data_IF_470792627797
#
_entry.id   IF_470792627797
#
_cell.length_a   1.000
_cell.length_b   1.000
_cell.length_c   1.000
_cell.angle_alpha   90.00
_cell.angle_beta   90.00
_cell.angle_gamma   90.00
#
_symmetry.space_group_name_H-M   'P 1'
#
loop_
_entity.id
_entity.type
_entity.pdbx_description
1 polymer ?
#
# COMPACT_ATOMS: atom_id res chain seq x y z
N UNK A 1 -24.79 16.68 2.66
CA UNK A 1 -24.25 16.19 1.15
C UNK A 1 -24.22 14.59 1.31
N UNK A 2 -25.57 14.04 0.67
CA UNK A 2 -24.88 12.26 0.69
C UNK A 2 -23.88 12.14 -0.55
N UNK A 3 -22.76 11.96 -0.36
CA UNK A 3 -21.77 11.20 -1.54
C UNK A 3 -22.42 9.82 -1.91
N UNK A 4 -23.11 9.67 -3.09
CA UNK A 4 -23.66 9.03 -3.75
C UNK A 4 -22.20 8.36 -4.35
N UNK A 5 -21.65 7.02 -4.19
CA UNK A 5 -20.86 6.35 -4.68
C UNK A 5 -21.26 6.46 -6.10
N UNK A 6 -20.86 6.93 -7.48
CA UNK A 6 -21.02 6.97 -8.41
C UNK A 6 -20.07 5.75 -9.11
N UNK A 7 -20.29 5.04 -9.56
CA UNK A 7 -20.05 3.55 -9.67
C UNK A 7 -19.65 3.95 -11.08
N UNK A 8 -20.49 5.01 -11.84
CA UNK A 8 -20.27 5.15 -13.35
C UNK A 8 -19.41 6.19 -13.64
N UNK A 9 -18.96 6.97 -12.63
CA UNK A 9 -17.75 7.95 -12.51
C UNK A 9 -16.56 7.01 -12.44
N UNK A 10 -16.23 5.96 -11.27
CA UNK A 10 -15.78 5.13 -11.19
C UNK A 10 -15.13 4.53 -12.52
N UNK A 11 -16.16 3.87 -12.89
CA UNK A 11 -16.10 3.04 -14.20
C UNK A 11 -15.21 3.78 -15.28
N UNK A 12 -15.41 5.05 -15.52
CA UNK A 12 -14.97 6.03 -16.72
C UNK A 12 -13.84 6.61 -16.26
N UNK A 13 -13.42 6.67 -14.68
CA UNK A 13 -11.97 7.37 -14.49
C UNK A 13 -11.05 6.20 -14.60
N UNK A 14 -11.39 4.70 -14.47
CA UNK A 14 -10.28 3.45 -14.38
C UNK A 14 -10.83 3.09 -16.17
N UNK A 15 -11.46 2.90 -16.84
CA UNK A 15 -11.37 2.23 -18.33
C UNK A 15 -11.80 3.33 -19.22
N UNK A 16 -11.55 4.88 -18.78
CA UNK A 16 -11.86 5.45 -20.12
C UNK A 16 -12.83 6.06 -20.77
N UNK A 17 -13.60 4.94 -20.57
CA UNK A 17 -15.49 5.13 -21.13
C UNK A 17 -16.52 4.78 -20.26
N UNK A 18 -17.42 5.61 -20.75
CA UNK A 18 -19.02 5.30 -19.44
C UNK A 18 -19.41 3.85 -19.75
N UNK A 19 -20.08 3.08 -19.06
CA UNK A 19 -20.23 1.84 -18.81
C UNK A 19 -21.59 1.65 -19.72
N UNK A 20 -21.30 0.21 -20.22
CA UNK A 20 -22.57 0.24 -21.28
C UNK A 20 -24.03 -0.01 -20.46
N UNK A 21 -25.01 0.44 -20.63
CA UNK A 21 -25.95 0.48 -20.34
C UNK A 21 -27.03 -0.44 -21.18
N UNK A 22 -27.60 -1.77 -20.36
CA UNK A 22 -28.28 -2.11 -21.57
C UNK A 22 -30.35 -1.69 -21.41
N UNK A 23 -30.18 -0.56 -21.60
CA UNK A 23 -31.48 -0.27 -21.75
C UNK A 23 -33.10 -1.42 -21.91
N UNK A 24 -33.75 -1.94 -20.89
CA UNK A 24 -34.76 -3.02 -21.55
C UNK A 24 -35.70 -2.07 -22.83
N UNK A 25 -35.88 -2.77 -23.53
CA UNK A 25 -36.43 -2.10 -25.09
C UNK A 25 -38.28 -2.01 -24.55
N UNK A 26 -38.86 -1.78 -23.91
CA UNK A 26 -40.33 -1.55 -22.91
C UNK A 26 -39.94 -0.61 -21.99
N UNK A 27 -38.68 0.26 -21.48
CA UNK A 27 -39.05 1.52 -21.09
C UNK A 27 -39.26 2.77 -21.33
N UNK A 28 -40.12 3.53 -21.76
CA UNK A 28 -40.25 4.83 -22.16
C UNK A 28 -40.11 5.59 -21.13
N UNK A 29 -39.64 4.87 -19.68
CA UNK A 29 -39.65 5.81 -18.67
C UNK A 29 -38.20 6.09 -17.86
N UNK A 30 -37.44 7.27 -18.36
CA UNK A 30 -36.26 8.07 -17.98
C UNK A 30 -35.75 6.68 -17.05
N UNK A 31 -34.92 6.14 -16.76
CA UNK A 31 -33.74 5.60 -15.71
C UNK A 31 -33.57 6.84 -14.51
N UNK A 32 -34.24 7.99 -14.51
CA UNK A 32 -34.05 8.80 -13.40
C UNK A 32 -35.31 8.77 -11.57
N UNK A 33 -36.10 7.05 -12.27
CA UNK A 33 -35.93 6.78 -11.01
C UNK A 33 -34.90 6.66 -10.11
N UNK A 34 -34.79 6.84 -8.85
CA UNK A 34 -34.20 6.41 -7.68
C UNK A 34 -34.21 5.11 -7.22
N UNK A 35 -33.47 4.30 -7.59
CA UNK A 35 -33.63 3.29 -7.10
C UNK A 35 -33.60 3.00 -5.95
N UNK A 36 -34.91 3.14 -5.03
CA UNK A 36 -34.57 3.65 -3.75
C UNK A 36 -34.62 1.71 -3.49
N UNK A 37 -33.49 1.25 -2.68
CA UNK A 37 -33.33 -0.09 -2.66
C UNK A 37 -34.07 0.00 -0.81
N UNK A 38 -35.14 -0.27 -0.59
CA UNK A 38 -35.93 0.05 0.46
C UNK A 38 -35.01 -1.19 1.15
N UNK A 39 -34.34 -0.75 2.17
CA UNK A 39 -33.43 -1.63 3.54
C UNK A 39 -31.70 -1.60 3.12
N UNK A 40 -31.60 -0.64 2.55
CA UNK A 40 -30.20 0.42 2.32
C UNK A 40 -30.98 1.87 3.30
N UNK A 41 -30.68 1.71 4.47
CA UNK A 41 -30.78 3.03 5.02
C UNK A 41 -29.89 3.78 4.59
N UNK A 42 -30.38 4.69 3.98
CA UNK A 42 -30.25 6.27 4.17
C UNK A 42 -29.29 6.82 4.51
N UNK A 43 -27.97 6.01 5.24
CA UNK A 43 -27.19 6.48 6.07
C UNK A 43 -26.17 7.22 5.38
N UNK A 44 -25.74 8.44 5.17
CA UNK A 44 -24.71 9.40 4.75
C UNK A 44 -23.72 8.27 4.72
N UNK A 45 -22.82 7.92 3.98
CA UNK A 45 -21.66 7.19 4.47
C UNK A 45 -21.11 8.07 5.24
N UNK A 46 -20.50 7.91 6.69
CA UNK A 46 -20.43 8.91 7.42
C UNK A 46 -18.77 9.50 6.85
N UNK A 47 -18.60 10.78 6.82
CA UNK A 47 -18.00 11.21 6.58
C UNK A 47 -16.87 10.20 7.06
N UNK A 48 -15.59 10.00 5.51
CA UNK A 48 -14.60 8.78 6.12
C UNK A 48 -14.56 9.65 7.14
N UNK A 49 -14.22 8.44 8.10
CA UNK A 49 -13.33 9.22 9.41
C UNK A 49 -11.82 8.66 9.74
N UNK A 50 -10.82 9.97 9.79
CA UNK A 50 -9.56 9.39 9.45
C UNK A 50 -9.28 8.89 11.05
N UNK A 51 -8.65 7.64 10.68
CA UNK A 51 -8.12 7.16 11.88
C UNK A 51 -6.95 7.40 12.01
N UNK A 52 -6.21 7.47 13.41
CA UNK A 52 -4.49 7.70 13.81
C UNK A 52 -4.37 5.97 14.34
N UNK A 53 -2.56 6.12 14.20
CA UNK A 53 -2.41 5.22 15.23
C UNK A 53 -1.84 6.40 16.40
N UNK A 54 -0.90 5.67 17.67
CA UNK A 54 -0.94 6.39 18.79
C UNK A 54 0.37 7.21 18.38
N UNK A 55 1.36 7.44 17.48
CA UNK A 55 2.28 8.41 16.85
C UNK A 55 1.45 9.51 16.31
N UNK A 56 0.19 9.95 15.81
CA UNK A 56 -0.89 10.37 15.36
C UNK A 56 -0.47 10.92 13.57
N UNK A 57 0.15 9.37 13.22
CA UNK A 57 0.22 8.70 11.77
C UNK A 57 -1.48 8.54 11.38
N UNK A 58 -1.38 8.71 10.10
CA UNK A 58 -3.03 8.90 9.49
C UNK A 58 -2.96 7.27 9.20
N UNK A 59 -3.81 6.14 9.90
CA UNK A 59 -4.44 5.15 8.97
C UNK A 59 -4.70 4.61 7.65
N UNK A 60 -5.60 5.54 7.67
CA UNK A 60 -6.25 5.88 6.40
C UNK A 60 -6.44 7.20 6.09
N UNK A 61 -6.93 7.31 4.19
CA UNK A 61 -6.71 8.47 3.79
C UNK A 61 -8.43 8.18 2.90
N UNK A 62 -8.97 9.33 2.29
CA UNK A 62 -10.02 9.65 2.07
C UNK A 62 -9.82 9.53 0.49
N UNK A 63 -10.35 8.22 -0.31
CA UNK A 63 -10.23 8.28 -1.78
C UNK A 63 -10.70 9.49 -2.21
N UNK A 64 -10.82 9.90 -3.63
CA UNK A 64 -11.14 10.62 -4.14
C UNK A 64 -12.99 10.32 -4.77
N UNK A 65 -13.04 9.18 -4.23
CA UNK A 65 -14.57 8.99 -4.34
C UNK A 65 -15.48 8.76 -3.30
N UNK A 66 -15.24 9.08 -1.85
CA UNK A 66 -14.95 9.12 -0.57
C UNK A 66 -15.06 7.57 -0.31
N UNK A 67 -14.26 6.82 -0.86
CA UNK A 67 -14.03 5.57 -0.09
C UNK A 67 -12.70 5.85 0.69
N UNK A 68 -12.78 5.04 1.47
CA UNK A 68 -11.51 4.90 2.97
C UNK A 68 -10.55 3.94 2.07
N UNK A 69 -9.26 4.33 1.99
CA UNK A 69 -8.47 3.56 1.73
C UNK A 69 -7.76 3.35 2.80
N UNK A 70 -7.31 2.17 3.45
CA UNK A 70 -6.19 1.67 4.62
C UNK A 70 -5.02 1.24 3.92
N UNK A 71 -4.36 1.74 5.42
CA UNK A 71 -3.02 1.55 5.19
C UNK A 71 -2.11 2.62 3.85
N UNK A 72 -2.02 3.64 3.08
CA UNK A 72 -1.66 3.91 2.12
C UNK A 72 -0.17 4.23 2.64
N UNK A 73 1.03 3.79 1.51
CA UNK A 73 2.41 3.95 1.79
C UNK A 73 3.00 5.20 0.77
N UNK A 74 4.07 5.65 1.03
CA UNK A 74 4.35 6.93 0.40
C UNK A 74 6.20 6.20 0.70
N UNK A 75 7.10 5.96 -0.79
CA UNK A 75 8.47 5.76 -0.71
C UNK A 75 8.86 6.85 -1.38
N UNK A 76 10.09 7.73 -0.90
CA UNK A 76 10.73 8.33 -1.39
C UNK A 76 12.53 8.45 -1.45
N UNK A 77 13.10 9.36 -2.31
CA UNK A 77 14.42 9.90 -1.49
C UNK A 77 14.69 10.69 -2.84
N UNK A 78 16.22 11.52 -2.34
CA UNK A 78 16.60 12.20 -2.40
C UNK A 78 16.55 12.41 -4.45
N UNK A 79 16.86 11.08 -4.77
CA UNK A 79 16.75 11.52 -6.24
C UNK A 79 15.71 11.32 -7.13
N UNK A 80 14.66 10.49 -6.87
CA UNK A 80 13.59 10.22 -7.29
C UNK A 80 11.85 10.98 -6.85
N UNK A 81 12.40 11.68 -5.82
CA UNK A 81 11.17 12.20 -5.04
C UNK A 81 10.03 11.09 -4.05
N UNK A 82 9.23 11.60 -4.60
CA UNK A 82 8.04 10.56 -3.42
C UNK A 82 7.20 9.90 -5.04
N UNK A 83 6.31 8.94 -4.11
CA UNK A 83 5.93 8.00 -5.26
C UNK A 83 4.62 7.51 -3.96
N UNK A 84 3.90 7.58 -4.08
CA UNK A 84 2.69 7.42 -3.22
C UNK A 84 1.60 6.10 -3.65
N UNK A 85 1.69 4.61 -3.03
CA UNK A 85 1.27 3.85 -3.28
C UNK A 85 -0.04 3.43 -2.72
N UNK A 86 -1.36 3.61 -3.12
CA UNK A 86 -2.39 3.47 -2.39
C UNK A 86 -3.40 2.18 -2.56
N UNK A 87 -3.09 1.60 -3.53
CA UNK A 87 -3.47 0.06 -3.54
C UNK A 87 -2.29 -1.06 -3.36
N UNK A 88 -1.65 -1.17 -2.09
CA UNK A 88 -0.88 -2.06 -1.43
C UNK A 88 -1.30 -2.69 -0.41
N UNK A 89 -0.95 -3.94 -0.07
CA UNK A 89 -0.61 -4.53 1.24
C UNK A 89 0.84 -4.68 1.78
N UNK A 90 0.75 -4.47 3.33
CA UNK A 90 2.21 -4.50 3.51
C UNK A 90 1.94 -5.40 4.97
N UNK A 91 3.25 -6.35 4.44
CA UNK A 91 3.64 -7.77 5.65
C UNK A 91 4.86 -6.96 5.89
N UNK A 92 5.08 -7.46 7.51
CA UNK A 92 6.23 -7.19 8.43
C UNK A 92 6.41 -8.23 9.15
N UNK A 93 7.79 -8.40 8.76
CA UNK A 93 8.47 -9.66 9.21
C UNK A 93 9.52 -9.62 10.46
N UNK A 94 9.48 -9.90 11.75
CA UNK A 94 10.27 -9.46 13.04
C UNK A 94 11.31 -10.98 13.08
N UNK A 95 12.28 -10.86 13.79
CA UNK A 95 13.02 -12.26 13.38
C UNK A 95 13.99 -11.86 14.82
N UNK A 96 14.27 -12.81 15.78
CA UNK A 96 15.86 -12.75 16.29
C UNK A 96 16.29 -13.81 16.14
N UNK A 97 17.91 -13.57 16.09
CA UNK A 97 18.83 -14.76 16.22
C UNK A 97 18.99 -15.26 17.56
N UNK A 98 19.00 -16.61 17.45
CA UNK A 98 18.58 -17.46 18.59
C UNK A 98 19.61 -18.34 18.71
N UNK A 99 20.71 -18.79 19.32
CA UNK A 99 21.88 -19.77 19.40
C UNK A 99 20.84 -20.93 20.42
N UNK A 100 20.67 -22.22 20.34
CA UNK A 100 20.12 -23.07 20.94
C UNK A 100 20.96 -24.74 21.02
N UNK A 101 21.67 -24.50 22.73
CA UNK A 101 22.81 -24.85 23.08
C UNK A 101 21.67 -26.60 23.74
N UNK A 102 21.89 -27.79 23.21
CA UNK A 102 21.77 -29.13 23.80
C UNK A 102 22.73 -29.59 24.85
N UNK A 103 21.09 -29.73 25.73
CA UNK A 103 21.57 -29.95 27.53
C UNK A 103 21.65 -31.11 27.95
N UNK A 104 22.94 -31.76 28.16
CA UNK A 104 23.45 -33.23 28.36
C UNK A 104 21.60 -33.97 29.31
N UNK A 105 21.30 -34.69 29.03
CA UNK A 105 20.56 -35.78 29.92
C UNK A 105 19.44 -35.17 30.56
N UNK A 106 19.10 -33.77 29.46
CA UNK A 106 18.18 -33.16 30.00
C UNK A 106 16.82 -33.11 28.71
N UNK A 107 15.73 -32.51 28.33
CA UNK A 107 14.88 -32.43 27.50
C UNK A 107 14.41 -30.77 27.50
N UNK A 108 15.13 -30.43 26.16
CA UNK A 108 15.13 -29.15 25.58
C UNK A 108 16.18 -28.64 25.45
N UNK A 109 16.43 -27.60 24.92
CA UNK A 109 17.86 -26.35 24.55
C UNK A 109 17.91 -25.47 25.72
N UNK A 110 18.73 -25.13 26.02
CA UNK A 110 19.01 -23.50 26.66
C UNK A 110 19.17 -22.52 25.33
N UNK A 111 18.25 -21.28 25.24
CA UNK A 111 18.19 -20.48 24.21
C UNK A 111 18.91 -19.02 24.71
N UNK A 112 19.97 -18.42 23.67
CA UNK A 112 20.04 -17.34 24.41
C UNK A 112 19.99 -16.62 23.26
N UNK A 113 19.58 -15.38 22.75
CA UNK A 113 19.18 -14.74 22.23
C UNK A 113 19.94 -13.53 21.90
N UNK A 114 20.96 -13.29 20.84
CA UNK A 114 22.24 -12.66 20.23
C UNK A 114 22.09 -11.16 20.17
N UNK A 115 21.10 -11.18 18.92
CA UNK A 115 20.41 -10.46 18.23
C UNK A 115 18.68 -10.20 17.73
N UNK A 116 18.50 -8.77 17.99
CA UNK A 116 17.23 -8.56 17.23
C UNK A 116 17.56 -8.33 15.51
N UNK A 117 17.37 -9.07 14.53
CA UNK A 117 17.27 -9.01 13.67
C UNK A 117 16.34 -8.19 12.66
N UNK A 118 16.91 -6.84 11.31
CA UNK A 118 16.43 -5.92 10.81
C UNK A 118 15.21 -6.36 10.53
N UNK A 119 14.30 -5.45 10.38
CA UNK A 119 12.53 -5.90 9.96
C UNK A 119 12.75 -5.84 8.59
N UNK A 120 11.49 -6.87 7.81
CA UNK A 120 11.50 -6.95 6.83
C UNK A 120 10.01 -6.59 6.45
N UNK A 121 9.61 -6.04 5.15
CA UNK A 121 8.80 -5.53 4.89
C UNK A 121 8.46 -5.94 3.33
N UNK A 122 7.66 -6.63 3.55
CA UNK A 122 6.96 -7.17 2.27
C UNK A 122 5.63 -6.16 1.61
N UNK A 123 5.56 -5.34 0.90
CA UNK A 123 4.50 -4.35 -0.14
C UNK A 123 4.64 -5.13 -1.28
N UNK A 124 3.11 -5.43 -1.64
CA UNK A 124 2.46 -5.81 -2.65
C UNK A 124 1.46 -5.22 -3.00
N UNK A 125 1.35 -4.33 -4.68
CA UNK A 125 0.76 -3.90 -4.73
C UNK A 125 -0.01 -3.93 -6.35
N UNK A 126 -0.43 -2.47 -6.66
CA UNK A 126 -1.04 -2.57 -7.86
C UNK A 126 -0.91 -1.21 -8.07
N UNK A 127 -0.18 -0.77 -9.60
CA UNK A 127 -0.14 0.55 -10.66
C UNK A 127 -1.04 0.46 -10.92
N UNK A 128 -1.92 1.14 -11.15
CA UNK A 128 -3.22 1.18 -12.46
C UNK A 128 -3.02 2.70 -12.91
N UNK A 129 -2.74 2.72 -14.30
CA UNK A 129 -2.61 3.60 -15.65
C UNK A 129 -4.43 4.28 -15.58
N UNK A 130 -3.61 5.61 -15.41
CA UNK A 130 -5.35 6.40 -15.60
C UNK A 130 -5.69 6.15 -16.74
N UNK A 131 -7.16 6.26 -17.12
CA UNK A 131 -7.48 6.11 -18.59
C UNK A 131 -7.85 4.96 -19.23
N UNK A 132 -7.16 4.03 -18.67
CA UNK A 132 -6.40 2.61 -19.39
C UNK A 132 -4.92 2.85 -20.35
N UNK A 133 -4.48 3.41 -20.15
CA UNK A 133 -3.39 3.93 -20.48
C UNK A 133 -2.01 2.69 -19.47
N UNK A 134 -0.93 2.36 -19.67
CA UNK A 134 0.30 2.01 -19.43
C UNK A 134 0.43 2.48 -18.35
N UNK A 135 1.03 2.50 -16.82
CA UNK A 135 1.53 3.27 -16.05
C UNK A 135 2.99 3.14 -16.29
N UNK A 136 3.60 3.67 -17.06
CA UNK A 136 4.75 3.73 -17.48
C UNK A 136 5.77 4.45 -16.59
N UNK A 137 5.16 5.66 -15.77
CA UNK A 137 5.60 6.69 -15.43
C UNK A 137 5.96 6.17 -13.91
N UNK A 138 4.80 5.59 -13.53
CA UNK A 138 5.00 4.85 -11.97
C UNK A 138 5.62 3.66 -11.94
N UNK A 139 5.84 3.10 -13.04
CA UNK A 139 7.20 1.62 -13.30
C UNK A 139 8.52 2.15 -13.25
N UNK A 140 8.80 3.78 -14.20
CA UNK A 140 10.34 4.23 -14.35
C UNK A 140 10.09 5.28 -12.88
N UNK A 141 9.66 5.62 -12.00
CA UNK A 141 9.78 6.01 -10.81
C UNK A 141 9.73 4.96 -9.43
N UNK A 142 9.09 3.95 -9.26
CA UNK A 142 9.71 2.71 -8.51
C UNK A 142 11.03 1.88 -9.00
N UNK A 143 11.16 1.93 -10.53
CA UNK A 143 13.03 1.48 -10.96
C UNK A 143 13.56 2.44 -10.24
N UNK A 144 13.76 3.63 -10.71
CA UNK A 144 14.40 4.68 -10.78
C UNK A 144 15.15 5.19 -9.05
N UNK A 145 13.83 4.42 -8.05
CA UNK A 145 13.96 5.00 -6.61
C UNK A 145 14.79 3.28 -6.09
N UNK A 146 14.92 2.42 -6.88
CA UNK A 146 15.54 0.67 -7.03
C UNK A 146 16.86 0.88 -6.49
N UNK A 147 16.97 1.54 -8.53
CA UNK A 147 18.46 1.75 -8.46
C UNK A 147 19.30 3.60 -8.08
N UNK A 148 18.56 3.79 -7.29
CA UNK A 148 19.21 5.08 -6.59
C UNK A 148 20.21 4.45 -5.50
N UNK A 149 21.27 4.75 -5.28
CA UNK A 149 22.15 4.93 -3.98
C UNK A 149 21.84 5.51 -2.76
N UNK A 150 20.92 6.26 -3.09
CA UNK A 150 20.69 7.02 -1.72
C UNK A 150 19.20 6.47 -0.43
N UNK A 151 19.41 6.83 0.25
CA UNK A 151 18.41 5.94 1.37
C UNK A 151 16.76 6.35 0.82
N UNK A 152 16.61 5.19 0.77
CA UNK A 152 14.58 5.14 0.68
C UNK A 152 14.15 5.42 2.32
N UNK A 153 13.22 6.54 2.06
CA UNK A 153 12.22 6.55 3.34
C UNK A 153 10.99 6.32 3.11
N UNK A 154 10.27 4.98 4.39
CA UNK A 154 9.36 4.23 4.39
C UNK A 154 8.12 4.69 4.92
N UNK A 155 7.59 5.73 4.59
CA UNK A 155 6.37 6.20 5.35
C UNK A 155 4.97 5.74 4.99
N UNK A 156 4.06 5.69 6.22
CA UNK A 156 2.50 5.25 6.50
C UNK A 156 2.31 5.17 7.67
N UNK A 157 0.79 4.88 7.99
CA UNK A 157 0.25 4.93 9.12
C UNK A 157 0.77 3.31 10.09
N UNK A 158 0.96 2.16 9.10
CA UNK A 158 1.32 0.77 9.60
C UNK A 158 3.14 0.40 9.48
N UNK A 159 3.37 1.15 8.22
CA UNK A 159 5.09 0.57 8.36
C UNK A 159 5.61 1.99 9.73
N UNK A 160 5.24 2.55 9.65
CA UNK A 160 5.77 3.84 10.86
C UNK A 160 5.87 3.15 12.38
N UNK A 161 5.12 2.69 12.37
CA UNK A 161 4.40 1.23 14.00
C UNK A 161 6.06 0.51 14.72
N UNK A 162 6.52 -0.10 13.54
CA UNK A 162 7.96 -0.72 13.49
C UNK A 162 9.34 0.20 13.09
N UNK A 163 9.24 1.31 12.42
CA UNK A 163 10.13 2.03 12.02
C UNK A 163 10.20 3.02 12.86
N UNK A 164 11.37 2.95 14.33
CA UNK A 164 11.45 4.39 15.47
C UNK A 164 11.84 5.75 15.14
N UNK A 165 12.71 6.03 14.86
CA UNK A 165 13.20 7.30 14.32
C UNK A 165 13.30 7.05 12.80
N UNK A 166 13.76 6.54 12.33
CA UNK A 166 14.63 6.63 11.10
C UNK A 166 13.18 5.67 10.09
N UNK A 167 12.75 6.50 9.07
CA UNK A 167 11.70 5.88 8.31
C UNK A 167 12.58 5.14 6.85
N UNK A 168 13.79 5.19 7.31
CA UNK A 168 14.85 4.52 6.04
C UNK A 168 15.03 2.70 5.98
N UNK A 169 14.79 2.20 4.55
CA UNK A 169 15.05 1.07 4.77
C UNK A 169 15.84 1.09 3.11
N UNK A 170 16.54 -0.33 3.28
CA UNK A 170 16.82 -0.75 2.27
C UNK A 170 16.33 -1.70 1.02
N UNK A 171 15.83 -0.88 0.17
CA UNK A 171 15.00 -1.89 -1.07
C UNK A 171 16.03 -3.13 -1.68
N UNK A 172 15.59 -4.08 -0.97
CA UNK A 172 16.64 -5.89 -1.26
C UNK A 172 15.88 -6.20 -2.91
N UNK A 173 14.61 -6.37 -3.66
CA UNK A 173 14.20 -6.93 -4.05
C UNK A 173 13.00 -5.59 -4.62
N UNK A 174 12.96 -6.03 -6.36
CA UNK A 174 11.44 -4.97 -6.95
C UNK A 174 11.20 -5.88 -7.80
N UNK A 175 9.79 -6.59 -7.74
CA UNK A 175 9.50 -7.54 -8.77
C UNK A 175 7.92 -6.73 -9.70
N UNK A 176 8.75 -7.20 -10.76
CA UNK A 176 6.80 -6.73 -11.89
C UNK A 176 6.59 -8.23 -12.31
N UNK A 177 5.65 -9.00 -11.47
CA UNK A 177 5.11 -9.90 -12.13
C UNK A 177 4.18 -10.16 -13.28
N UNK A 178 4.15 -11.41 -13.80
CA UNK A 178 3.44 -11.50 -15.25
C UNK A 178 1.93 -10.91 -15.15
N UNK A 179 1.24 -10.44 -15.73
CA UNK A 179 -0.05 -10.43 -15.83
C UNK A 179 -0.17 -11.01 -17.27
N UNK A 180 -1.20 -11.96 -17.00
CA UNK A 180 -2.13 -12.83 -18.08
C UNK A 180 -3.07 -11.74 -18.47
N UNK A 181 -3.51 -11.42 -20.01
CA UNK A 181 -5.01 -10.66 -20.09
C UNK A 181 -4.65 -9.28 -20.88
N UNK A 182 -5.58 -8.93 -20.60
CA UNK A 182 -6.07 -7.25 -21.63
C UNK A 182 -5.81 -6.23 -20.75
N UNK A 183 -5.73 -7.02 -19.38
CA UNK A 183 -5.74 -5.49 -18.24
C UNK A 183 -4.03 -5.25 -18.35
N UNK A 184 -3.60 -4.41 -19.59
CA UNK A 184 -1.93 -3.73 -19.60
C UNK A 184 -1.92 -2.89 -18.83
N UNK A 185 -2.86 -1.86 -18.47
CA UNK A 185 -2.88 -0.76 -17.38
C UNK A 185 -2.96 -0.90 -15.85
N UNK A 186 -2.84 -2.18 -15.68
CA UNK A 186 -2.78 -2.55 -14.38
C UNK A 186 -1.18 -3.85 -14.39
N UNK A 187 0.02 -2.93 -13.69
CA UNK A 187 0.60 -3.51 -13.01
C UNK A 187 0.74 -4.00 -11.79
N UNK A 188 1.04 -5.15 -11.57
CA UNK A 188 1.12 -5.82 -9.82
C UNK A 188 2.97 -5.80 -9.83
N UNK A 189 3.05 -5.51 -8.78
CA UNK A 189 4.42 -5.10 -7.86
C UNK A 189 4.36 -5.68 -6.65
N UNK A 190 5.84 -5.95 -6.30
CA UNK A 190 6.18 -6.51 -4.74
C UNK A 190 7.34 -6.21 -5.00
N UNK A 191 7.73 -5.37 -4.07
CA UNK A 191 8.86 -4.87 -3.04
C UNK A 191 9.31 -5.55 -1.79
N UNK A 192 10.78 -5.70 -1.65
CA UNK A 192 10.92 -6.28 -0.17
C UNK A 192 12.41 -5.53 0.30
N UNK A 193 12.18 -4.93 1.22
CA UNK A 193 13.08 -4.51 2.39
C UNK A 193 12.98 -4.46 3.83
N UNK A 194 14.30 -4.03 4.01
CA UNK A 194 14.58 -4.34 5.29
C UNK A 194 15.03 -3.16 5.73
N UNK A 195 14.67 -2.64 7.31
CA UNK A 195 15.24 -1.59 8.01
C UNK A 195 16.46 -1.35 8.21
N UNK A 196 16.67 0.49 7.79
CA UNK A 196 18.48 0.84 7.53
C UNK A 196 18.34 1.66 8.88
N UNK A 197 19.17 0.91 9.76
CA UNK A 197 19.38 1.39 11.08
C UNK A 197 20.58 1.82 10.99
N UNK A 198 20.95 3.18 10.68
CA UNK A 198 22.61 3.63 10.87
C UNK A 198 22.18 4.41 12.10
N UNK A 199 23.19 3.42 12.99
CA UNK A 199 23.74 4.10 14.17
C UNK A 199 24.91 4.85 14.28
N UNK A 200 24.98 6.14 14.36
CA UNK A 200 25.84 6.78 13.83
C UNK A 200 27.39 6.42 15.17
N UNK A 201 27.99 5.79 14.49
CA UNK A 201 29.69 5.45 15.07
C UNK A 201 30.09 6.67 15.77
N UNK A 202 29.91 7.51 16.58
CA UNK A 202 30.62 8.71 17.33
C UNK A 202 31.58 7.95 17.45
N UNK A 203 32.72 7.88 16.73
CA UNK A 203 34.25 7.68 17.27
C UNK A 203 34.76 8.92 18.06
N UNK A 204 34.50 9.15 19.00
CA UNK A 204 35.05 9.54 20.09
C UNK A 204 36.92 9.53 20.45
N UNK A 205 37.62 10.14 20.00
CA UNK A 205 39.19 10.56 19.88
C UNK A 205 39.40 11.19 21.43
#
# INVERSE_FOLDING_TARGET
>A
MITIFDLHELYKTYFGKAPYYVTPKDSDKPLTQDVTYSGIAQNPHPKGTIHYNRNNIALNKIGAYGHDIWFPISLSNADSGTIEIENCTVSVNLSKTIVRTPVSERRGTVKECFNIDDYRFTIRGFLIGKGRKFPEEDIMKLQKLFESDKPVELHGGYPELFLEKSCRVAIETLEFPEVQGKAYWIRPFMISCETDYIEDLIITN
#
